data_IF_225485959141
#
_entry.id   IF_225485959141
#
_cell.length_a   1.000
_cell.length_b   1.000
_cell.length_c   1.000
_cell.angle_alpha   90.00
_cell.angle_beta   90.00
_cell.angle_gamma   90.00
#
_symmetry.space_group_name_H-M   'P 1'
#
loop_
_entity.id
_entity.type
_entity.pdbx_description
1 polymer ?
#
# COMPACT_ATOMS: atom_id res chain seq x y z
N UNK A 1 16.73 -4.09 7.79
CA UNK A 1 15.70 -2.90 8.40
C UNK A 1 15.44 -1.97 7.02
N UNK A 2 13.92 -2.16 6.33
CA UNK A 2 14.09 -1.59 5.36
C UNK A 2 13.89 0.37 5.59
N UNK A 3 13.47 -0.11 7.08
CA UNK A 3 12.59 1.41 7.13
C UNK A 3 12.83 1.88 8.32
N UNK A 4 14.56 1.50 8.86
CA UNK A 4 15.08 1.49 10.09
C UNK A 4 15.82 3.08 10.26
N UNK A 5 15.96 3.58 9.15
CA UNK A 5 16.77 4.67 8.67
C UNK A 5 15.52 6.18 8.01
N UNK A 6 14.27 5.80 9.02
CA UNK A 6 13.18 6.56 8.34
C UNK A 6 13.46 8.13 9.36
N UNK A 7 14.12 8.28 10.22
CA UNK A 7 14.87 9.31 10.90
C UNK A 7 15.99 10.69 10.06
N UNK A 8 16.68 9.40 9.30
CA UNK A 8 17.22 10.32 8.23
C UNK A 8 16.20 11.01 7.11
N UNK A 9 15.54 10.31 6.88
CA UNK A 9 14.82 11.30 5.61
C UNK A 9 13.99 11.97 6.89
N UNK A 10 13.39 12.31 8.09
CA UNK A 10 12.60 13.10 8.52
C UNK A 10 13.77 14.21 8.42
N UNK A 11 15.23 14.40 8.88
CA UNK A 11 15.95 15.35 9.38
C UNK A 11 16.23 15.96 7.83
N UNK A 12 15.77 15.86 6.73
CA UNK A 12 15.55 16.46 5.55
C UNK A 12 14.60 17.39 5.13
N UNK A 13 13.53 17.04 5.61
CA UNK A 13 12.41 17.81 5.76
C UNK A 13 12.74 19.66 6.07
N UNK A 14 13.52 19.18 7.39
CA UNK A 14 14.16 20.78 7.47
C UNK A 14 15.10 21.73 6.96
N UNK A 15 15.78 21.09 5.90
CA UNK A 15 16.79 21.28 4.67
C UNK A 15 16.25 21.80 3.49
N UNK A 16 15.46 22.21 2.74
CA UNK A 16 14.77 22.42 2.02
C UNK A 16 13.34 22.40 1.18
N UNK A 17 13.43 21.64 -0.20
CA UNK A 17 12.52 21.27 -1.17
C UNK A 17 13.03 19.86 -1.36
N UNK A 18 12.12 18.89 -0.95
CA UNK A 18 12.05 17.66 -1.18
C UNK A 18 10.84 17.17 -2.13
N UNK A 19 10.96 16.30 -2.50
CA UNK A 19 10.21 15.36 -3.71
C UNK A 19 9.12 14.29 -2.80
N UNK A 20 7.80 14.64 -2.09
CA UNK A 20 7.13 13.09 -1.00
C UNK A 20 7.11 11.90 -2.35
N UNK A 21 6.10 12.78 -3.44
CA UNK A 21 5.77 11.85 -4.46
C UNK A 21 5.60 12.67 -5.58
N UNK A 22 6.51 11.69 -6.75
CA UNK A 22 6.08 12.17 -7.96
C UNK A 22 5.62 10.83 -9.01
N UNK A 23 4.00 10.45 -9.10
CA UNK A 23 4.00 9.38 -9.95
C UNK A 23 3.15 9.48 -10.84
N UNK A 24 3.98 8.70 -11.97
CA UNK A 24 2.42 8.33 -12.82
C UNK A 24 1.97 7.34 -13.24
N UNK A 25 0.71 7.60 -13.38
CA UNK A 25 -0.44 5.80 -13.12
C UNK A 25 -0.92 5.95 -14.53
N UNK A 26 -0.63 5.18 -15.47
CA UNK A 26 -1.89 4.66 -16.88
C UNK A 26 -2.86 3.78 -16.03
N UNK A 27 -3.78 3.87 -16.51
CA UNK A 27 -4.94 2.65 -15.87
C UNK A 27 -5.72 2.24 -17.81
N UNK A 28 -5.79 1.04 -17.94
CA UNK A 28 -6.55 0.32 -19.07
C UNK A 28 -7.96 -0.50 -18.80
N UNK A 29 -8.71 -0.85 -19.11
CA UNK A 29 -9.88 -2.01 -18.90
C UNK A 29 -9.54 -2.65 -20.34
N UNK A 30 -8.97 -3.49 -20.54
CA UNK A 30 -8.35 -3.99 -21.93
C UNK A 30 -9.95 -4.89 -22.16
N UNK A 31 -10.46 -5.54 -21.51
CA UNK A 31 -11.95 -6.58 -21.14
C UNK A 31 -12.99 -5.96 -19.93
N UNK A 32 -14.02 -6.46 -20.02
CA UNK A 32 -15.04 -6.51 -18.79
C UNK A 32 -14.74 -6.63 -17.73
N UNK A 33 -14.63 -6.26 -17.11
CA UNK A 33 -13.86 -6.42 -15.32
C UNK A 33 -12.68 -6.90 -15.08
N UNK A 34 -11.74 -6.61 -16.50
CA UNK A 34 -10.15 -6.91 -15.99
C UNK A 34 -9.46 -5.72 -16.28
N UNK A 35 -9.01 -5.24 -15.41
CA UNK A 35 -8.32 -3.67 -14.83
C UNK A 35 -6.76 -3.85 -14.77
N UNK A 36 -6.17 -3.43 -15.65
CA UNK A 36 -4.81 -3.42 -15.43
C UNK A 36 -4.01 -1.79 -14.87
N UNK A 37 -3.41 -1.81 -14.31
CA UNK A 37 -2.72 -0.43 -14.33
C UNK A 37 -1.07 -0.35 -14.19
N UNK A 38 -0.27 0.29 -14.60
CA UNK A 38 1.44 0.29 -14.95
C UNK A 38 1.58 1.95 -13.85
N UNK A 39 2.25 1.79 -12.64
CA UNK A 39 2.81 2.98 -12.34
C UNK A 39 4.12 3.17 -12.30
N UNK A 40 4.67 4.41 -12.68
CA UNK A 40 6.25 4.56 -12.50
C UNK A 40 6.68 5.67 -11.85
N UNK A 41 7.24 6.48 -11.38
CA UNK A 41 8.22 7.19 -10.53
C UNK A 41 8.82 7.19 -9.45
N UNK A 42 8.53 8.56 -8.56
CA UNK A 42 8.78 8.45 -6.80
C UNK A 42 7.74 8.04 -6.25
N UNK A 43 7.22 6.83 -5.69
CA UNK A 43 5.82 5.95 -5.23
C UNK A 43 5.64 6.37 -4.11
N UNK A 44 6.64 6.75 -3.32
CA UNK A 44 6.51 7.37 -1.94
C UNK A 44 8.02 7.75 -1.37
N UNK A 45 7.84 8.26 -0.13
CA UNK A 45 9.12 9.42 0.41
C UNK A 45 10.53 8.45 0.05
N UNK A 46 10.61 6.85 0.24
CA UNK A 46 11.54 6.20 0.75
C UNK A 46 11.63 5.39 -0.59
N UNK A 47 10.70 5.37 -1.55
CA UNK A 47 11.37 4.28 -2.71
C UNK A 47 10.31 4.99 -4.16
N UNK A 48 11.24 4.42 -4.78
CA UNK A 48 11.06 5.00 -6.25
C UNK A 48 10.66 3.38 -7.27
N UNK A 49 10.40 4.17 -8.14
CA UNK A 49 10.32 2.44 -9.33
C UNK A 49 9.35 2.60 -10.12
N UNK A 50 8.71 1.20 -10.65
CA UNK A 50 7.87 0.90 -11.53
C UNK A 50 7.51 -0.40 -11.43
N UNK A 51 6.11 -0.50 -11.55
CA UNK A 51 5.05 -1.69 -10.98
C UNK A 51 3.71 -1.58 -11.94
N UNK A 52 3.27 -2.69 -12.07
CA UNK A 52 2.03 -3.36 -12.62
C UNK A 52 1.11 -3.77 -11.68
N UNK A 53 -0.41 -3.54 -12.13
CA UNK A 53 -1.01 -4.54 -11.32
C UNK A 53 -2.28 -4.66 -11.94
N UNK A 54 -2.27 -5.70 -12.15
CA UNK A 54 -3.66 -6.07 -12.30
C UNK A 54 -4.95 -6.85 -11.40
N UNK A 55 -6.19 -6.24 -12.00
CA UNK A 55 -7.28 -6.19 -10.81
C UNK A 55 -8.47 -6.93 -11.75
N UNK A 56 -9.14 -8.34 -11.54
CA UNK A 56 -10.29 -8.75 -12.02
C UNK A 56 -11.78 -8.57 -10.85
N UNK A 57 -12.34 -7.27 -11.30
CA UNK A 57 -13.25 -6.92 -10.17
C UNK A 57 -15.07 -6.56 -11.30
N UNK A 58 -16.08 -7.38 -11.30
CA UNK A 58 -17.30 -7.30 -11.24
C UNK A 58 -17.79 -6.62 -10.26
N UNK A 59 -18.65 -5.41 -11.13
CA UNK A 59 -19.40 -4.47 -10.51
C UNK A 59 -20.67 -5.14 -9.06
N UNK A 60 -20.98 -5.60 -9.57
CA UNK A 60 -21.90 -6.69 -9.00
C UNK A 60 -21.30 -7.65 -8.29
N UNK A 61 -20.76 -7.99 -7.70
CA UNK A 61 -19.79 -8.83 -6.91
C UNK A 61 -19.41 -8.68 -5.44
N UNK A 62 -19.51 -9.12 -5.15
CA UNK A 62 -18.95 -8.75 -3.54
C UNK A 62 -17.48 -8.94 -2.98
N UNK A 63 -16.77 -10.18 -4.23
CA UNK A 63 -14.89 -9.91 -4.15
C UNK A 63 -14.62 -9.67 -5.85
N UNK A 64 -13.54 -9.84 -5.39
CA UNK A 64 -12.27 -9.48 -6.35
C UNK A 64 -11.15 -9.69 -6.17
N UNK A 65 -10.41 -10.13 -6.96
CA UNK A 65 -9.19 -11.06 -6.86
C UNK A 65 -8.05 -10.10 -7.72
N UNK A 66 -6.98 -9.60 -7.29
CA UNK A 66 -5.72 -8.54 -7.83
C UNK A 66 -4.63 -9.19 -7.45
N UNK A 67 -3.56 -8.69 -8.58
CA UNK A 67 -2.45 -8.95 -8.18
C UNK A 67 -1.19 -7.35 -8.40
N UNK A 68 -0.38 -7.51 -7.69
CA UNK A 68 0.91 -6.49 -7.99
C UNK A 68 1.96 -6.81 -7.58
N UNK A 69 3.11 -6.10 -8.45
CA UNK A 69 4.33 -6.47 -8.92
C UNK A 69 5.22 -4.74 -9.37
N UNK A 70 6.30 -4.39 -7.79
CA UNK A 70 6.72 -3.12 -8.08
C UNK A 70 8.26 -3.64 -8.36
N UNK A 71 8.96 -3.31 -8.99
CA UNK A 71 10.36 -3.26 -8.75
C UNK A 71 11.24 -1.87 -8.37
N UNK A 72 11.73 -1.60 -7.10
CA UNK A 72 11.91 -0.63 -6.53
C UNK A 72 13.19 -0.30 -6.15
N UNK A 73 13.25 1.19 -6.04
CA UNK A 73 14.93 1.39 -5.45
C UNK A 73 14.82 2.21 -4.25
N UNK A 74 15.64 1.90 -3.47
CA UNK A 74 15.39 2.84 -2.29
C UNK A 74 16.31 4.48 -2.53
N UNK A 75 15.34 5.03 -2.16
CA UNK A 75 15.58 7.08 -2.69
C UNK A 75 17.58 7.30 -1.21
N UNK A 76 17.58 8.46 -1.75
CA UNK A 76 18.74 9.28 -1.17
C UNK A 76 18.31 9.35 0.45
N UNK A 77 18.44 10.41 0.76
CA UNK A 77 18.39 11.10 2.67
C UNK A 77 17.65 12.15 1.30
N UNK A 78 18.31 13.11 0.83
CA UNK A 78 18.06 14.38 0.42
C UNK A 78 16.24 14.50 -0.52
N UNK A 79 15.71 13.45 -0.74
CA UNK A 79 14.34 13.30 -1.21
C UNK A 79 14.25 13.73 -2.20
N UNK A 80 15.58 13.63 -3.61
CA UNK A 80 15.07 14.33 -4.78
C UNK A 80 15.13 13.42 -5.33
N UNK A 81 15.95 13.44 -6.55
CA UNK A 81 16.25 12.18 -7.71
C UNK A 81 17.30 11.19 -7.63
N UNK A 82 18.28 11.59 -6.36
CA UNK A 82 19.39 10.23 -6.08
C UNK A 82 18.79 8.92 -5.48
N UNK A 83 19.25 8.00 -5.27
CA UNK A 83 18.83 6.37 -5.28
C UNK A 83 20.36 6.02 -4.55
N UNK A 84 19.55 5.46 -3.27
CA UNK A 84 20.78 3.87 -2.65
C UNK A 84 20.85 2.75 -3.39
N UNK A 85 21.64 2.11 -3.16
CA UNK A 85 21.88 0.64 -3.78
C UNK A 85 20.78 -0.47 -3.43
N UNK A 86 19.63 -0.07 -2.26
CA UNK A 86 18.89 -0.84 -2.19
C UNK A 86 18.20 -1.16 -3.20
N UNK A 87 18.12 -2.18 -4.22
CA UNK A 87 16.69 -2.63 -4.65
C UNK A 87 16.10 -3.83 -4.06
N UNK A 88 14.71 -4.01 -4.93
CA UNK A 88 13.97 -5.06 -4.05
C UNK A 88 12.87 -5.18 -5.01
N UNK A 89 12.38 -6.42 -5.65
CA UNK A 89 10.99 -6.48 -6.35
C UNK A 89 10.48 -6.97 -4.94
N UNK A 90 9.25 -6.40 -4.93
CA UNK A 90 8.18 -6.47 -4.14
C UNK A 90 6.50 -6.82 -4.57
N UNK A 91 5.88 -7.38 -4.24
CA UNK A 91 4.13 -7.71 -4.55
C UNK A 91 3.97 -8.71 -4.18
N UNK A 92 1.98 -8.76 -4.69
CA UNK A 92 1.26 -9.86 -3.70
C UNK A 92 -0.07 -9.87 -4.86
N UNK A 93 -0.24 -11.09 -4.38
CA UNK A 93 -1.84 -11.60 -5.12
C UNK A 93 -2.97 -11.34 -3.91
N UNK A 94 -3.97 -10.97 -4.20
CA UNK A 94 -4.72 -10.10 -3.35
C UNK A 94 -5.79 -10.67 -3.60
N UNK A 95 -7.02 -10.79 -2.38
CA UNK A 95 -8.87 -11.43 -2.40
C UNK A 95 -9.13 -10.41 -1.84
N UNK A 96 -10.26 -9.51 -1.97
CA UNK A 96 -10.87 -8.74 -1.88
C UNK A 96 -12.25 -9.23 -1.53
N UNK A 97 -12.90 -8.61 -0.10
CA UNK A 97 -14.46 -9.13 0.13
C UNK A 97 -15.13 -7.96 0.56
N UNK A 98 -16.04 -7.79 0.10
CA UNK A 98 -17.18 -6.91 0.92
C UNK A 98 -18.49 -7.10 1.20
N UNK A 99 -18.95 -7.34 2.32
CA UNK A 99 -20.37 -7.24 2.72
C UNK A 99 -21.09 -6.16 2.82
N UNK A 100 -22.23 -6.58 2.24
CA UNK A 100 -23.18 -4.93 2.44
C UNK A 100 -24.61 -4.94 3.06
N UNK A 101 -24.40 -6.62 3.41
CA UNK A 101 -25.41 -6.65 4.63
C UNK A 101 -25.60 -5.85 5.75
N UNK A 102 -25.89 -6.25 6.97
CA UNK A 102 -26.47 -5.51 7.75
C UNK A 102 -25.58 -5.04 8.54
N UNK A 103 -24.39 -5.59 8.45
CA UNK A 103 -23.44 -5.23 8.80
C UNK A 103 -21.87 -4.76 8.39
N UNK A 104 -21.99 -3.73 7.30
CA UNK A 104 -20.82 -3.62 5.96
C UNK A 104 -19.61 -3.06 6.62
N UNK A 105 -18.75 -4.48 5.66
CA UNK A 105 -17.46 -4.60 5.99
C UNK A 105 -16.68 -4.64 4.91
N UNK A 106 -15.12 -4.55 5.02
CA UNK A 106 -14.41 -4.87 3.83
C UNK A 106 -13.15 -5.79 4.52
N UNK A 107 -12.94 -6.70 3.62
CA UNK A 107 -12.00 -7.82 4.10
C UNK A 107 -10.66 -7.85 2.73
N UNK A 108 -9.49 -7.87 3.29
CA UNK A 108 -8.77 -8.18 2.61
C UNK A 108 -7.34 -8.94 2.96
N UNK A 109 -7.06 -10.19 2.25
CA UNK A 109 -6.27 -10.57 1.98
C UNK A 109 -5.13 -10.77 1.14
N UNK A 110 -3.71 -10.46 1.60
CA UNK A 110 -2.72 -10.57 0.38
C UNK A 110 -1.73 -11.30 1.18
N UNK A 111 -1.10 -12.10 -0.21
CA UNK A 111 0.16 -13.11 0.31
C UNK A 111 1.30 -12.58 -1.04
N UNK A 112 2.11 -12.47 -0.42
CA UNK A 112 3.56 -11.96 -1.15
C UNK A 112 4.56 -11.75 -0.35
N UNK A 113 5.74 -11.10 -1.67
CA UNK A 113 7.02 -10.30 -0.89
C UNK A 113 6.79 -9.00 -0.28
N UNK A 114 7.20 -8.67 0.76
CA UNK A 114 7.44 -7.73 0.95
C UNK A 114 8.64 -6.37 0.67
N UNK A 115 8.78 -5.53 1.24
CA UNK A 115 9.85 -4.48 0.80
C UNK A 115 11.07 -4.89 1.61
N UNK A 116 11.25 -5.49 1.98
CA UNK A 116 12.77 -6.21 2.92
C UNK A 116 13.19 -7.83 2.18
N UNK A 117 12.21 -8.12 1.14
CA UNK A 117 12.32 -9.20 1.02
C UNK A 117 11.76 -10.51 1.71
N UNK A 118 10.87 -10.18 2.51
CA UNK A 118 10.19 -10.89 3.22
C UNK A 118 8.99 -11.99 2.99
N UNK A 119 8.61 -12.96 2.69
CA UNK A 119 7.46 -13.49 2.26
C UNK A 119 6.45 -13.38 3.30
N UNK A 120 5.16 -13.14 3.25
CA UNK A 120 3.89 -13.61 4.01
C UNK A 120 2.80 -13.31 3.71
N UNK A 121 2.00 -13.43 4.64
CA UNK A 121 0.36 -12.92 5.00
C UNK A 121 -0.33 -11.94 5.06
N UNK A 122 -1.09 -11.26 4.35
CA UNK A 122 -1.69 -9.80 5.41
C UNK A 122 -2.87 -9.84 5.43
N UNK A 123 -3.72 -9.95 6.63
CA UNK A 123 -5.08 -9.51 6.41
C UNK A 123 -5.33 -8.17 7.41
N UNK A 124 -6.18 -7.98 6.27
CA UNK A 124 -7.35 -6.55 6.43
C UNK A 124 -8.39 -6.23 6.48
N UNK A 125 -9.06 -5.98 7.73
CA UNK A 125 -10.87 -5.81 7.77
C UNK A 125 -10.94 -4.62 8.42
N UNK A 126 -11.70 -3.91 7.48
CA UNK A 126 -11.95 -2.53 7.66
C UNK A 126 -13.60 -2.53 7.47
N UNK A 127 -13.84 -0.67 7.80
CA UNK A 127 -15.37 -0.54 7.77
C UNK A 127 -15.04 1.21 6.78
N UNK A 128 -16.37 1.02 6.07
CA UNK A 128 -16.38 2.36 5.30
C UNK A 128 -17.76 2.48 5.47
N UNK A 129 -17.36 4.17 5.83
CA UNK A 129 -19.02 5.15 5.87
C UNK A 129 -19.70 6.11 5.53
N UNK A 130 -21.03 5.81 5.28
CA UNK A 130 -21.59 7.36 4.02
C UNK A 130 -20.63 8.27 3.76
N UNK A 131 -20.25 8.41 4.99
CA UNK A 131 -19.53 10.00 4.93
C UNK A 131 -18.08 10.06 4.35
N UNK A 132 -17.86 8.91 3.73
CA UNK A 132 -16.54 8.32 2.75
C UNK A 132 -15.44 8.07 4.24
N UNK A 133 -15.32 8.47 5.38
CA UNK A 133 -14.49 7.53 6.32
C UNK A 133 -14.28 6.17 6.28
N UNK A 134 -13.24 5.83 6.44
CA UNK A 134 -12.54 4.33 6.34
C UNK A 134 -12.04 4.01 8.38
N UNK A 135 -12.13 3.11 8.36
CA UNK A 135 -11.87 2.60 9.18
C UNK A 135 -11.19 1.26 9.43
N UNK A 136 -10.19 0.48 9.84
CA UNK A 136 -9.39 -0.96 9.69
C UNK A 136 -8.71 -1.22 10.59
N UNK A 137 -7.82 -2.11 10.70
CA UNK A 137 -7.36 -3.02 11.65
C UNK A 137 -6.17 -4.00 10.42
N UNK A 138 -5.26 -4.52 10.84
CA UNK A 138 -4.57 -5.20 9.83
C UNK A 138 -3.25 -6.04 10.90
N UNK A 139 -3.12 -7.03 10.23
CA UNK A 139 -1.79 -8.27 11.06
C UNK A 139 -1.50 -8.74 9.96
N UNK A 140 0.01 -9.05 9.61
CA UNK A 140 0.71 -9.49 8.87
C UNK A 140 1.77 -10.47 9.61
N UNK A 141 1.50 -12.02 8.85
CA UNK A 141 2.23 -12.72 9.47
C UNK A 141 3.58 -13.14 8.55
N UNK A 142 4.46 -12.78 8.32
CA UNK A 142 5.81 -13.24 7.36
C UNK A 142 7.01 -14.15 8.25
N UNK A 143 7.49 -15.15 7.72
CA UNK A 143 8.76 -16.10 7.56
C UNK A 143 9.85 -15.57 8.36
N UNK A 144 10.29 -13.87 8.80
CA UNK A 144 10.80 -13.51 9.35
C UNK A 144 10.57 -14.24 11.09
N UNK A 145 11.38 -14.93 11.73
CA UNK A 145 11.20 -15.22 13.18
C UNK A 145 11.62 -13.95 14.19
N UNK A 146 10.49 -13.94 14.95
CA UNK A 146 10.33 -13.53 16.34
C UNK A 146 11.89 -13.03 16.90
N UNK A 147 12.80 -13.51 17.00
CA UNK A 147 14.06 -13.52 17.37
C UNK A 147 14.61 -12.68 16.52
N UNK A 148 14.55 -13.05 14.88
CA UNK A 148 14.85 -11.77 14.10
C UNK A 148 14.66 -10.46 14.24
N UNK A 149 13.27 -10.43 14.80
CA UNK A 149 12.60 -9.28 14.93
C UNK A 149 13.00 -8.37 15.83
N UNK A 150 13.05 -9.04 16.83
CA UNK A 150 13.48 -8.12 18.48
C UNK A 150 12.33 -7.65 18.79
N UNK A 151 10.85 -7.97 18.78
CA UNK A 151 9.79 -7.53 19.26
C UNK A 151 8.30 -8.37 18.61
N UNK A 152 8.05 -9.33 19.17
CA UNK A 152 6.69 -9.74 19.04
C UNK A 152 6.59 -10.84 17.81
N UNK A 153 5.26 -11.86 17.13
CA UNK A 153 5.34 -12.89 16.58
C UNK A 153 5.51 -12.58 15.21
N UNK A 154 4.55 -10.96 14.87
CA UNK A 154 3.48 -10.60 13.78
C UNK A 154 3.65 -8.93 14.00
N UNK A 155 3.68 -8.24 12.67
CA UNK A 155 3.01 -7.04 12.78
C UNK A 155 1.49 -6.72 12.06
N UNK A 156 0.68 -5.94 13.47
CA UNK A 156 -0.41 -5.47 13.51
C UNK A 156 -1.04 -3.69 13.75
N UNK A 157 -1.71 -3.52 13.34
CA UNK A 157 -1.83 -2.32 13.59
C UNK A 157 -3.40 -1.54 12.89
N UNK A 158 -3.93 -0.63 13.07
CA UNK A 158 -5.14 0.20 13.14
C UNK A 158 -4.74 1.23 12.19
N UNK A 159 -5.48 1.77 11.01
CA UNK A 159 -5.43 2.42 9.89
C UNK A 159 -6.96 3.07 9.64
N UNK A 160 -6.57 4.90 9.23
CA UNK A 160 -8.39 5.33 8.92
C UNK A 160 -8.00 6.23 7.75
N UNK A 161 -9.05 6.36 7.21
CA UNK A 161 -9.16 7.60 6.30
C UNK A 161 -10.43 8.59 6.45
N UNK A 162 -10.10 9.89 6.61
CA UNK A 162 -11.15 10.47 6.95
C UNK A 162 -11.14 11.97 5.81
N UNK A 163 -12.44 11.43 5.47
CA UNK A 163 -12.81 13.15 3.64
C UNK A 163 -12.30 14.21 4.87
N UNK A 164 -11.73 15.27 4.86
CA UNK A 164 -11.90 16.08 5.00
C UNK A 164 -12.83 17.57 4.27
N UNK A 165 -12.53 17.30 3.59
CA UNK A 165 -13.36 18.16 1.77
C UNK A 165 -13.55 17.75 0.91
N UNK A 166 -14.76 17.13 0.94
CA UNK A 166 -15.11 16.43 -0.47
C UNK A 166 -14.54 14.56 -0.27
N UNK A 167 -14.11 15.15 -1.61
CA UNK A 167 -13.32 14.08 -2.78
C UNK A 167 -11.90 14.48 -2.63
N UNK A 168 -11.71 15.88 -2.38
CA UNK A 168 -10.50 16.45 -2.44
C UNK A 168 -9.09 15.85 -1.85
N UNK A 169 -9.65 16.68 -0.31
CA UNK A 169 -9.01 16.70 0.92
C UNK A 169 -9.23 15.45 1.73
N UNK A 170 -8.41 14.40 1.91
CA UNK A 170 -8.21 12.82 2.93
C UNK A 170 -7.49 13.51 3.79
N UNK A 171 -7.54 12.94 5.41
CA UNK A 171 -6.59 12.62 6.59
C UNK A 171 -6.81 11.42 6.46
N UNK A 172 -5.72 11.46 6.18
CA UNK A 172 -5.39 9.24 6.23
C UNK A 172 -4.08 9.14 6.91
N UNK A 173 -4.09 8.11 7.93
CA UNK A 173 -2.87 7.65 9.08
C UNK A 173 -3.01 6.44 8.67
N UNK A 174 -1.34 5.66 8.46
CA UNK A 174 -1.60 4.28 8.18
C UNK A 174 -0.24 4.26 9.11
N UNK A 175 0.33 3.50 10.39
CA UNK A 175 1.46 3.52 10.24
C UNK A 175 2.48 2.79 9.65
N UNK A 176 3.65 3.20 8.99
CA UNK A 176 4.60 2.83 8.14
C UNK A 176 5.11 1.62 9.31
N UNK A 177 4.64 0.35 8.54
CA UNK A 177 5.42 -0.53 9.45
C UNK A 177 7.38 -0.96 8.89
N UNK A 178 8.28 -0.86 10.06
CA UNK A 178 9.48 -1.17 9.50
C UNK A 178 10.02 -2.13 9.57
N UNK A 179 9.45 -3.59 9.34
CA UNK A 179 9.77 -4.69 8.90
C UNK A 179 9.09 -5.60 10.43
N UNK A 180 8.80 -6.90 10.01
CA UNK A 180 8.78 -7.67 8.56
C UNK A 180 7.45 -7.43 7.96
N UNK A 181 7.03 -7.41 7.41
CA UNK A 181 5.80 -7.28 6.57
C UNK A 181 5.62 -5.54 6.20
N UNK A 182 6.83 -4.67 5.64
CA UNK A 182 6.63 -3.77 5.12
C UNK A 182 6.22 -3.50 3.67
N UNK A 183 5.14 -2.80 3.67
CA UNK A 183 4.92 -2.77 2.39
C UNK A 183 5.17 -1.43 1.88
N UNK A 184 5.08 -1.12 0.54
CA UNK A 184 5.07 0.14 -0.40
C UNK A 184 3.76 0.75 -0.11
N UNK A 185 4.05 2.00 0.39
CA UNK A 185 3.16 2.88 0.44
C UNK A 185 2.39 3.74 -0.10
N UNK A 186 1.61 3.04 -1.03
CA UNK A 186 1.01 3.39 -2.35
C UNK A 186 -0.24 4.27 -2.27
N UNK A 187 0.12 5.83 -2.98
CA UNK A 187 -1.12 6.89 -2.86
C UNK A 187 -2.47 6.13 -3.22
N UNK A 188 -3.03 5.55 -3.90
CA UNK A 188 -4.49 4.11 -4.46
C UNK A 188 -3.58 3.05 -5.01
N UNK A 189 -4.27 2.04 -4.72
CA UNK A 189 -4.52 0.75 -5.26
C UNK A 189 -5.54 0.69 -6.62
N UNK A 190 -5.32 0.12 -7.49
CA UNK A 190 -6.58 0.15 -8.95
C UNK A 190 -7.74 -0.70 -8.09
N UNK A 191 -7.95 -1.34 -7.35
CA UNK A 191 -8.53 -2.07 -6.71
C UNK A 191 -9.64 -0.43 -5.75
N UNK A 192 -8.54 0.68 -4.92
CA UNK A 192 -9.41 1.92 -4.57
C UNK A 192 -9.89 2.20 -5.43
N UNK A 193 -9.66 2.56 -7.02
CA UNK A 193 -10.09 3.36 -7.95
C UNK A 193 -11.26 3.23 -7.88
N UNK A 194 -11.47 1.62 -8.34
CA UNK A 194 -12.93 1.00 -8.94
C UNK A 194 -13.91 1.35 -8.03
N UNK A 195 -13.47 1.04 -6.39
CA UNK A 195 -14.49 1.26 -5.71
C UNK A 195 -14.86 2.83 -5.53
N UNK A 196 -14.21 3.96 -6.06
CA UNK A 196 -14.70 5.17 -5.49
C UNK A 196 -16.08 5.51 -6.04
N UNK A 197 -16.15 4.95 -7.36
CA UNK A 197 -16.92 5.27 -8.72
C UNK A 197 -17.95 4.11 -8.76
N UNK A 198 -18.54 3.89 -7.41
CA UNK A 198 -19.77 3.04 -7.40
C UNK A 198 -21.02 3.67 -6.72
#
# INVERSE_FOLDING_TARGET
QVRSDVKDYLRSFGDGVFIGRAQFDYHVTPKKNHHLMVSAGILEEMFSGIGFEYLYFKQDSNYAFGFEIFDVTKRDYEMRFGTLEYKNVTGSANFYYRNYDIIPFDAKVSYGEYLAGDEGVTFELSRSFLNGTKFGVFASFTDVSSEQFGEGTFDKGIFFNIPVYGNFINYSWRPLTKDPGAKLNRKHTLHDLLIKFK
#
